data_IF_531669130916
#
_entry.id   IF_531669130916
#
_cell.length_a   1.000
_cell.length_b   1.000
_cell.length_c   1.000
_cell.angle_alpha   90.00
_cell.angle_beta   90.00
_cell.angle_gamma   90.00
#
_symmetry.space_group_name_H-M   'P 1'
#
loop_
_entity.id
_entity.type
_entity.pdbx_description
1 polymer ?
#
# COMPACT_ATOMS: atom_id res chain seq x y z
N UNK A 1 -45.01 -27.33 -15.89
CA UNK A 1 -44.19 -26.38 -15.07
C UNK A 1 -42.89 -26.99 -15.02
N UNK A 2 -42.18 -25.93 -15.38
CA UNK A 2 -40.42 -26.13 -15.00
C UNK A 2 -39.88 -25.90 -13.56
N UNK A 3 -39.23 -26.90 -13.30
CA UNK A 3 -38.92 -27.13 -11.86
C UNK A 3 -37.32 -26.78 -12.11
N UNK A 4 -36.60 -26.11 -11.70
CA UNK A 4 -35.02 -25.14 -11.31
C UNK A 4 -34.85 -26.50 -10.01
N UNK A 5 -34.06 -27.62 -10.35
CA UNK A 5 -33.21 -28.69 -9.70
C UNK A 5 -32.06 -28.07 -8.73
N UNK A 6 -31.83 -28.25 -8.01
CA UNK A 6 -30.36 -28.26 -7.46
C UNK A 6 -29.87 -29.53 -7.28
N UNK A 7 -28.54 -29.61 -7.37
CA UNK A 7 -27.59 -30.51 -7.18
C UNK A 7 -26.94 -31.17 -5.67
N UNK A 8 -26.95 -31.92 -4.92
CA UNK A 8 -26.48 -32.04 -3.75
C UNK A 8 -25.21 -31.36 -3.51
N UNK A 9 -24.33 -31.18 -4.25
CA UNK A 9 -22.81 -30.62 -5.19
C UNK A 9 -22.99 -29.10 -4.71
N UNK A 10 -24.07 -28.82 -5.22
CA UNK A 10 -24.24 -26.94 -5.29
C UNK A 10 -24.64 -26.73 -4.09
N UNK A 11 -25.66 -27.72 -3.17
CA UNK A 11 -26.24 -27.28 -2.31
C UNK A 11 -24.48 -27.05 -1.14
N UNK A 12 -23.63 -27.88 -1.16
CA UNK A 12 -22.61 -28.20 -0.50
C UNK A 12 -21.77 -27.46 -0.22
N UNK A 13 -21.43 -26.54 -2.09
CA UNK A 13 -21.29 -25.29 -1.96
C UNK A 13 -21.41 -24.25 -1.50
N UNK A 14 -22.80 -23.92 -1.03
CA UNK A 14 -23.35 -22.57 -0.64
C UNK A 14 -22.92 -22.80 0.89
N UNK A 15 -23.31 -24.25 1.86
CA UNK A 15 -23.09 -24.26 2.94
C UNK A 15 -21.82 -23.96 3.20
N UNK A 16 -20.67 -24.24 2.54
CA UNK A 16 -19.52 -23.98 2.63
C UNK A 16 -19.09 -22.50 2.44
N UNK A 17 -19.79 -21.92 1.40
CA UNK A 17 -19.81 -20.42 1.45
C UNK A 17 -20.15 -19.58 2.40
N UNK A 18 -21.55 -20.08 3.04
CA UNK A 18 -22.07 -19.53 4.08
C UNK A 18 -21.22 -19.71 5.35
N UNK A 19 -20.55 -20.85 5.36
CA UNK A 19 -19.10 -20.87 6.71
C UNK A 19 -18.15 -20.23 7.05
N UNK A 20 -17.85 -19.76 5.37
CA UNK A 20 -16.90 -18.86 5.00
C UNK A 20 -17.11 -17.36 5.62
N UNK A 21 -18.45 -17.19 5.06
CA UNK A 21 -19.16 -15.42 5.70
C UNK A 21 -19.53 -15.73 7.40
N UNK A 22 -19.21 -16.46 7.84
CA UNK A 22 -19.88 -17.17 9.23
C UNK A 22 -18.54 -16.61 10.45
N UNK A 23 -17.42 -17.04 9.53
CA UNK A 23 -16.13 -17.57 10.09
C UNK A 23 -15.88 -15.93 9.98
N UNK A 24 -15.85 -15.22 9.22
CA UNK A 24 -15.43 -13.51 8.81
C UNK A 24 -16.22 -12.93 10.07
N UNK A 25 -17.20 -12.91 10.80
CA UNK A 25 -18.04 -12.46 11.32
C UNK A 25 -17.77 -11.58 12.77
N UNK A 26 -15.97 -12.13 13.37
CA UNK A 26 -15.63 -11.63 14.53
C UNK A 26 -14.64 -10.57 14.12
N UNK A 27 -14.42 -10.74 12.51
CA UNK A 27 -13.11 -10.17 12.27
C UNK A 27 -14.34 -8.76 11.57
N UNK A 28 -15.19 -8.62 10.95
CA UNK A 28 -16.12 -7.85 10.73
C UNK A 28 -16.27 -6.94 12.15
N UNK A 29 -16.57 -8.07 13.37
CA UNK A 29 -17.07 -7.03 14.06
C UNK A 29 -15.95 -6.03 15.15
N UNK A 30 -14.88 -7.00 15.02
CA UNK A 30 -13.43 -5.99 15.51
C UNK A 30 -12.73 -5.13 15.05
N UNK A 31 -12.96 -5.05 12.85
CA UNK A 31 -12.27 -3.67 12.42
C UNK A 31 -13.69 -2.54 12.13
N UNK A 32 -14.80 -3.25 12.73
CA UNK A 32 -16.03 -2.21 12.65
C UNK A 32 -16.04 -0.62 12.48
N UNK A 33 -15.66 0.05 11.91
CA UNK A 33 -15.13 1.85 12.07
C UNK A 33 -13.61 1.89 11.81
N UNK A 34 -12.65 1.03 11.92
CA UNK A 34 -11.15 0.73 12.07
C UNK A 34 -10.90 1.68 10.65
N UNK A 35 -9.90 2.69 10.58
CA UNK A 35 -8.77 2.98 9.71
C UNK A 35 -7.80 2.08 9.19
N UNK A 36 -7.80 1.67 8.06
CA UNK A 36 -6.50 0.52 7.43
C UNK A 36 -6.12 2.16 6.48
N UNK A 37 -4.71 1.93 6.48
CA UNK A 37 -3.61 2.41 5.03
C UNK A 37 -3.63 1.41 4.38
N UNK A 38 -3.89 1.06 3.24
CA UNK A 38 -3.16 0.31 2.27
C UNK A 38 -2.57 0.57 1.10
N UNK A 39 -1.46 0.25 0.78
CA UNK A 39 -0.11 0.88 0.18
C UNK A 39 -0.22 0.15 -1.00
N UNK A 40 -0.30 0.48 -2.04
CA UNK A 40 -0.54 -0.14 -3.20
C UNK A 40 0.51 0.26 -3.84
N UNK A 41 1.11 -1.19 -5.02
CA UNK A 41 2.22 -0.94 -5.90
C UNK A 41 2.85 -2.29 -6.35
N UNK A 42 3.74 -2.35 -7.35
CA UNK A 42 4.47 -3.43 -7.51
C UNK A 42 4.13 -4.14 -9.24
N UNK A 43 3.70 -5.27 -9.43
CA UNK A 43 3.04 -6.04 -10.05
C UNK A 43 1.75 -6.42 -10.02
N UNK A 44 0.82 -6.06 -9.04
CA UNK A 44 -0.48 -5.97 -8.34
C UNK A 44 -0.92 -4.28 -9.64
N UNK A 45 0.08 -3.86 -9.91
CA UNK A 45 -0.52 -2.62 -10.83
C UNK A 45 -0.32 -2.91 -12.21
N UNK A 46 -0.22 -3.59 -12.49
CA UNK A 46 0.79 -4.29 -14.22
C UNK A 46 -1.00 -5.14 -14.81
N UNK A 47 -1.58 -6.31 -13.99
CA UNK A 47 -2.36 -6.95 -13.93
C UNK A 47 -3.13 -6.41 -13.98
N UNK A 48 -4.30 -6.31 -15.15
CA UNK A 48 -5.58 -6.17 -15.28
C UNK A 48 -6.71 -7.08 -14.07
N UNK A 49 -6.61 -8.30 -14.23
CA UNK A 49 -7.16 -9.19 -13.24
C UNK A 49 -7.01 -8.52 -11.45
N UNK A 50 -5.45 -8.60 -11.23
CA UNK A 50 -5.31 -8.02 -9.57
C UNK A 50 -5.35 -6.42 -9.65
N UNK A 51 -5.46 -5.73 -10.26
CA UNK A 51 -6.10 -4.17 -10.15
C UNK A 51 -8.07 -4.85 -9.73
N UNK A 52 -8.16 -5.47 -10.58
CA UNK A 52 -9.95 -5.47 -10.16
C UNK A 52 -10.04 -6.22 -8.90
N UNK A 53 -9.20 -6.99 -8.49
CA UNK A 53 -8.93 -7.91 -7.17
C UNK A 53 -9.12 -6.87 -6.22
N UNK A 54 -8.01 -6.24 -5.95
CA UNK A 54 -7.58 -4.96 -5.68
C UNK A 54 -8.98 -4.05 -5.45
N UNK A 55 -9.41 -3.97 -6.38
CA UNK A 55 -10.48 -2.56 -6.18
C UNK A 55 -11.48 -3.21 -5.62
N UNK A 56 -11.94 -4.28 -5.53
CA UNK A 56 -13.32 -5.28 -5.14
C UNK A 56 -12.98 -5.22 -3.72
N UNK A 57 -11.68 -5.63 -3.08
CA UNK A 57 -11.06 -5.68 -1.74
C UNK A 57 -11.53 -4.28 -1.32
N UNK A 58 -10.91 -3.30 -2.04
CA UNK A 58 -11.12 -2.06 -1.79
C UNK A 58 -12.19 -1.71 -0.59
N UNK A 59 -13.33 -2.16 -1.73
CA UNK A 59 -14.52 -1.83 -1.94
C UNK A 59 -15.42 -2.53 -0.93
N UNK A 60 -14.87 -3.70 -1.17
CA UNK A 60 -15.57 -4.70 0.25
C UNK A 60 -15.49 -4.27 1.37
N UNK A 61 -14.09 -3.17 1.79
CA UNK A 61 -13.73 -2.97 3.26
C UNK A 61 -14.88 -1.97 3.50
N UNK A 62 -14.77 -1.09 2.48
CA UNK A 62 -15.34 0.25 2.91
C UNK A 62 -16.87 -0.44 3.23
N UNK A 63 -17.75 -1.09 2.03
CA UNK A 63 -19.12 -1.82 2.52
C UNK A 63 -19.14 -2.36 3.90
N UNK A 64 -18.24 -2.84 4.30
CA UNK A 64 -17.71 -3.69 5.62
C UNK A 64 -17.95 -2.81 6.98
N UNK A 65 -17.93 -1.37 6.96
CA UNK A 65 -17.43 -0.25 7.68
C UNK A 65 -16.26 -0.18 8.15
N UNK A 66 -15.12 -0.27 7.23
CA UNK A 66 -13.97 -0.27 7.41
C UNK A 66 -13.59 1.00 6.98
N UNK A 67 -12.68 2.22 6.75
CA UNK A 67 -12.36 2.94 6.35
C UNK A 67 -10.71 3.05 5.88
N UNK A 68 -10.71 2.34 4.65
CA UNK A 68 -9.85 2.29 3.70
C UNK A 68 -9.10 3.11 3.40
N UNK A 69 -7.89 3.94 2.85
CA UNK A 69 -7.33 4.81 2.80
C UNK A 69 -6.10 4.26 2.10
N UNK A 70 -6.12 4.41 0.66
CA UNK A 70 -4.96 3.95 -0.77
C UNK A 70 -3.49 4.99 -0.97
N UNK A 71 -2.75 4.00 -0.59
CA UNK A 71 -1.12 5.45 -0.78
C UNK A 71 -0.98 4.40 -1.92
N UNK A 72 -0.66 4.96 -3.19
CA UNK A 72 -0.08 4.64 -4.61
C UNK A 72 1.13 5.08 -4.96
N UNK A 73 1.80 3.79 -5.64
CA UNK A 73 3.37 4.75 -6.53
C UNK A 73 2.85 4.28 -7.73
N UNK A 74 3.79 3.96 -8.59
CA UNK A 74 4.19 3.56 -10.11
C UNK A 74 4.89 3.41 -10.88
N UNK A 75 6.22 2.93 -10.45
CA UNK A 75 7.07 2.80 -10.82
C UNK A 75 7.23 1.76 -12.31
N UNK A 76 6.10 0.69 -12.43
CA UNK A 76 6.51 0.75 -13.99
C UNK A 76 5.40 1.19 -14.81
N UNK A 77 4.71 2.31 -14.52
CA UNK A 77 4.13 3.31 -15.47
C UNK A 77 5.48 4.58 -15.42
N UNK A 78 5.29 4.77 -14.63
CA UNK A 78 6.82 6.14 -14.86
C UNK A 78 7.83 4.74 -15.36
N UNK A 79 8.12 4.44 -15.79
CA UNK A 79 9.63 3.87 -16.73
C UNK A 79 9.10 3.71 -18.18
N UNK A 80 7.54 3.16 -18.14
CA UNK A 80 7.12 3.14 -19.48
C UNK A 80 6.80 4.50 -20.07
N UNK A 81 6.77 5.41 -19.26
CA UNK A 81 6.53 7.02 -19.53
C UNK A 81 7.65 7.32 -20.00
N UNK A 82 8.29 7.52 -18.86
CA UNK A 82 10.31 7.59 -19.67
C UNK A 82 10.68 7.50 -20.90
N UNK A 83 10.67 5.84 -20.90
CA UNK A 83 11.30 5.26 -22.00
C UNK A 83 10.42 5.68 -23.60
N UNK A 84 9.14 6.16 -23.40
CA UNK A 84 8.18 6.72 -24.22
C UNK A 84 8.97 8.07 -24.84
N UNK A 85 9.25 8.76 -24.11
CA UNK A 85 9.60 10.17 -24.08
C UNK A 85 10.89 10.71 -24.24
N UNK A 86 12.17 9.42 -24.02
CA UNK A 86 13.73 9.64 -24.34
C UNK A 86 14.13 9.70 -22.85
N UNK A 87 13.86 9.75 -22.17
CA UNK A 87 14.32 10.54 -20.55
C UNK A 87 15.20 9.24 -19.79
N UNK A 88 15.85 9.42 -19.95
CA UNK A 88 17.11 8.16 -19.13
C UNK A 88 16.16 8.09 -17.30
N UNK A 89 16.50 6.79 -17.19
CA UNK A 89 16.05 6.52 -15.66
C UNK A 89 16.85 5.58 -15.44
N UNK A 90 17.57 6.10 -14.12
CA UNK A 90 18.76 5.84 -13.17
C UNK A 90 18.21 5.21 -11.96
N UNK A 91 18.56 4.07 -11.10
CA UNK A 91 18.47 4.12 -9.97
C UNK A 91 19.25 3.59 -9.34
N UNK A 92 19.40 4.46 -8.30
CA UNK A 92 20.67 3.98 -6.86
C UNK A 92 20.19 4.11 -5.58
N UNK A 93 20.45 3.06 -4.50
CA UNK A 93 20.14 2.48 -3.26
C UNK A 93 18.82 2.39 -3.52
N UNK A 94 17.93 1.51 -4.88
CA UNK A 94 16.81 1.22 -4.46
C UNK A 94 15.92 2.01 -5.05
N UNK A 95 16.45 3.59 -4.72
CA UNK A 95 15.78 4.98 -5.33
C UNK A 95 16.16 5.70 -6.47
N UNK A 96 14.93 5.88 -7.47
CA UNK A 96 15.08 6.37 -8.96
C UNK A 96 15.84 7.99 -8.65
N UNK A 97 16.57 7.73 -9.05
CA UNK A 97 17.32 9.47 -9.49
C UNK A 97 16.47 10.26 -10.59
N UNK A 98 16.03 11.19 -10.22
CA UNK A 98 14.68 12.11 -10.47
C UNK A 98 14.94 13.69 -10.97
N UNK A 99 15.54 13.60 -11.64
CA UNK A 99 15.99 15.17 -12.64
C UNK A 99 14.68 16.01 -12.90
N UNK A 100 14.76 17.12 -12.83
CA UNK A 100 13.38 18.34 -12.61
C UNK A 100 12.62 17.93 -13.63
N UNK A 101 12.98 17.25 -15.01
CA UNK A 101 12.40 16.76 -16.46
C UNK A 101 11.69 15.63 -15.92
N UNK A 102 12.68 14.43 -15.04
CA UNK A 102 11.68 13.06 -14.90
C UNK A 102 10.62 13.46 -14.16
N UNK A 103 10.37 14.59 -13.00
CA UNK A 103 9.93 14.61 -11.76
C UNK A 103 8.32 15.22 -12.25
N UNK A 104 8.38 16.08 -13.48
CA UNK A 104 7.17 16.09 -13.97
C UNK A 104 6.60 15.15 -14.92
N UNK A 105 7.25 14.18 -15.34
CA UNK A 105 6.64 12.72 -15.53
C UNK A 105 6.21 12.18 -14.22
N UNK A 106 6.82 11.86 -13.16
CA UNK A 106 6.51 11.12 -12.38
C UNK A 106 5.08 11.80 -11.95
N UNK A 107 5.17 13.24 -11.63
CA UNK A 107 4.04 14.07 -11.14
C UNK A 107 2.58 13.56 -12.35
N UNK A 108 2.58 13.70 -13.68
CA UNK A 108 1.76 13.40 -14.48
C UNK A 108 1.56 12.13 -14.27
N UNK A 109 2.37 10.68 -14.42
CA UNK A 109 2.04 9.56 -14.28
C UNK A 109 1.12 9.02 -13.05
N UNK A 110 1.75 9.99 -11.77
CA UNK A 110 1.24 9.53 -10.85
C UNK A 110 -0.43 10.27 -10.55
N UNK A 111 -0.11 10.88 -10.80
CA UNK A 111 -1.39 11.76 -10.22
C UNK A 111 -2.64 11.59 -11.22
N UNK A 112 -2.21 11.79 -12.47
CA UNK A 112 -2.65 11.97 -13.66
C UNK A 112 -3.37 10.65 -14.46
N UNK A 113 -2.41 9.35 -14.07
CA UNK A 113 -2.97 8.64 -14.92
C UNK A 113 -2.69 7.12 -13.60
N UNK A 114 -2.19 6.94 -13.00
CA UNK A 114 -2.15 5.77 -11.80
C UNK A 114 -3.63 6.29 -10.56
N UNK A 115 -3.19 7.45 -10.41
CA UNK A 115 -4.11 7.43 -9.51
C UNK A 115 -6.05 8.28 -10.16
N UNK A 116 -5.82 8.32 -11.44
CA UNK A 116 -7.29 8.52 -11.94
C UNK A 116 -7.70 7.19 -12.64
N UNK A 117 -7.18 5.66 -13.15
CA UNK A 117 -7.68 4.39 -12.85
C UNK A 117 -7.96 4.34 -11.95
N UNK A 118 -7.38 4.28 -10.80
CA UNK A 118 -7.79 3.89 -9.70
C UNK A 118 -8.98 4.35 -9.12
N UNK A 119 -8.92 5.98 -8.94
CA UNK A 119 -10.61 6.73 -8.68
C UNK A 119 -11.74 5.74 -9.67
N UNK A 120 -10.87 5.56 -10.95
CA UNK A 120 -12.21 5.26 -11.88
C UNK A 120 -12.61 3.92 -11.68
N UNK A 121 -12.01 3.06 -11.56
CA UNK A 121 -12.40 2.04 -11.12
C UNK A 121 -13.17 1.43 -9.77
N UNK A 122 -12.48 2.38 -8.90
CA UNK A 122 -13.24 2.17 -7.38
C UNK A 122 -14.51 2.83 -7.70
N UNK A 123 -15.18 4.06 -8.35
CA UNK A 123 -15.72 4.72 -8.77
C UNK A 123 -17.37 3.89 -9.30
N UNK A 124 -16.85 3.03 -10.40
CA UNK A 124 -17.91 2.21 -10.80
C UNK A 124 -18.18 1.45 -9.96
N UNK A 125 -18.05 1.48 -9.10
CA UNK A 125 -19.02 0.53 -7.55
C UNK A 125 -19.78 1.67 -6.96
N UNK A 126 -19.61 3.21 -7.47
CA UNK A 126 -20.41 4.04 -6.68
C UNK A 126 -19.42 5.07 -6.39
N UNK A 127 -20.20 6.77 -6.08
CA UNK A 127 -19.15 7.35 -5.58
C UNK A 127 -18.25 7.65 -4.56
N UNK A 128 -17.28 6.32 -4.55
CA UNK A 128 -16.83 6.30 -3.09
C UNK A 128 -15.39 6.99 -2.92
N UNK A 129 -14.02 6.85 -4.25
CA UNK A 129 -13.09 7.22 -3.97
C UNK A 129 -13.07 8.96 -4.42
N UNK A 130 -12.04 9.52 -3.77
CA UNK A 130 -11.42 10.76 -4.11
C UNK A 130 -9.89 10.53 -4.17
N UNK A 131 -9.46 11.07 -5.61
CA UNK A 131 -7.90 11.24 -5.75
C UNK A 131 -7.14 12.27 -5.27
N UNK A 132 -6.20 12.03 -4.93
CA UNK A 132 -5.37 13.15 -4.38
C UNK A 132 -3.64 13.22 -4.62
N UNK A 133 -2.94 14.02 -3.84
CA UNK A 133 -1.40 13.92 -3.69
C UNK A 133 -1.15 14.36 -2.29
N UNK A 134 0.57 14.29 -2.18
CA UNK A 134 0.71 15.04 -0.89
C UNK A 134 0.96 16.32 -0.95
N UNK A 135 0.71 17.12 -2.35
CA UNK A 135 -0.04 18.47 -2.48
C UNK A 135 -1.08 19.19 -2.08
N UNK A 136 -2.36 18.10 -2.18
CA UNK A 136 -3.56 18.18 -1.52
C UNK A 136 -3.87 18.51 -0.42
N UNK A 137 -4.34 19.83 -0.12
CA UNK A 137 -4.38 19.97 1.59
C UNK A 137 -3.33 20.70 1.87
N UNK A 138 -2.52 20.31 1.54
CA UNK A 138 -1.09 20.18 2.73
C UNK A 138 -0.65 18.74 3.00
N UNK A 139 -1.27 17.94 2.81
CA UNK A 139 -1.32 16.83 3.67
C UNK A 139 -0.02 16.13 3.27
N UNK A 140 1.40 16.28 2.70
CA UNK A 140 2.40 16.30 3.06
C UNK A 140 3.58 17.52 2.74
N UNK A 141 4.45 17.74 3.80
CA UNK A 141 5.71 18.35 3.37
C UNK A 141 7.17 17.04 3.17
N UNK A 142 7.47 17.41 2.02
CA UNK A 142 8.04 16.67 1.63
C UNK A 142 9.90 17.09 2.46
N UNK A 143 11.04 17.06 2.29
CA UNK A 143 12.44 16.71 2.98
C UNK A 143 12.86 15.96 1.78
N UNK A 144 13.63 16.92 1.36
CA UNK A 144 14.93 16.53 0.11
C UNK A 144 15.68 15.23 0.93
N UNK A 145 16.06 13.72 -0.20
CA UNK A 145 16.57 12.95 0.68
C UNK A 145 18.09 12.30 -0.51
N UNK A 146 19.13 12.87 0.02
CA UNK A 146 20.25 11.73 -0.11
C UNK A 146 19.49 10.08 -0.56
N UNK A 147 20.80 9.38 -0.78
CA UNK A 147 21.50 8.17 0.18
C UNK A 147 22.97 7.62 0.05
N UNK A 148 23.07 6.77 0.85
CA UNK A 148 24.71 6.61 1.32
C UNK A 148 24.97 5.48 0.32
N UNK A 149 25.77 5.36 -0.64
CA UNK A 149 26.81 3.92 -1.30
C UNK A 149 27.66 4.25 -1.21
N UNK A 150 28.66 2.70 -0.94
CA UNK A 150 29.84 2.61 -0.80
C UNK A 150 30.35 3.51 0.40
N UNK A 151 29.84 4.14 1.21
CA UNK A 151 29.97 5.46 2.14
C UNK A 151 30.48 6.78 1.45
N UNK A 152 29.82 7.03 0.19
CA UNK A 152 30.00 8.35 -0.02
C UNK A 152 28.10 8.58 -0.68
N UNK A 153 28.10 10.04 -0.38
CA UNK A 153 26.45 10.28 -0.39
C UNK A 153 26.26 11.13 -1.68
N UNK A 154 25.13 10.28 -2.11
CA UNK A 154 24.58 10.11 -3.75
C UNK A 154 23.52 11.20 -3.77
N UNK A 155 23.47 12.36 -4.31
CA UNK A 155 22.53 13.07 -4.71
C UNK A 155 21.57 12.11 -5.89
N UNK A 156 20.12 12.18 -5.64
CA UNK A 156 19.03 11.69 -5.82
C UNK A 156 17.90 12.44 -6.78
N UNK A 157 18.73 14.01 -6.98
CA UNK A 157 18.24 15.17 -7.63
C UNK A 157 16.64 15.68 -6.77
N UNK A 158 15.37 15.31 -6.86
CA UNK A 158 13.91 15.21 -6.63
C UNK A 158 13.39 14.22 -5.75
N UNK A 159 13.80 13.44 -5.12
CA UNK A 159 13.83 12.63 -4.15
C UNK A 159 13.85 12.75 -2.72
N UNK A 160 12.50 13.01 -2.24
CA UNK A 160 12.00 13.12 -1.07
C UNK A 160 11.72 12.51 -0.14
N UNK A 161 11.36 12.38 1.09
CA UNK A 161 10.81 11.85 2.29
C UNK A 161 10.28 12.65 2.92
N UNK A 162 9.23 11.91 3.69
CA UNK A 162 7.99 12.81 4.43
C UNK A 162 8.02 13.36 5.74
N UNK A 163 8.54 14.82 5.64
CA UNK A 163 9.13 15.70 6.89
C UNK A 163 8.09 15.51 7.85
N UNK A 164 6.84 16.05 7.26
CA UNK A 164 5.57 16.74 8.19
C UNK A 164 4.16 15.98 6.80
N UNK A 165 2.83 15.61 8.01
CA UNK A 165 1.69 15.01 7.56
C UNK A 165 0.60 15.77 7.80
N UNK A 166 -0.01 16.39 7.22
CA UNK A 166 -1.32 17.36 7.85
C UNK A 166 -2.66 16.52 7.48
N UNK A 167 -2.64 15.64 8.62
CA UNK A 167 -3.91 14.88 7.71
C UNK A 167 -5.54 14.97 7.91
N UNK A 168 -5.81 16.48 7.53
CA UNK A 168 -7.43 17.00 7.99
C UNK A 168 -7.93 16.31 6.82
N UNK A 169 -7.73 16.55 5.40
CA UNK A 169 -8.30 16.67 4.19
C UNK A 169 -8.32 15.32 4.15
N UNK A 170 -7.71 14.35 4.54
CA UNK A 170 -7.71 12.68 4.34
C UNK A 170 -8.90 12.43 5.57
N UNK A 171 -8.99 13.32 6.50
CA UNK A 171 -9.84 13.43 7.36
C UNK A 171 -11.38 13.75 7.56
N UNK A 172 -11.17 14.48 6.22
CA UNK A 172 -12.57 15.17 5.93
C UNK A 172 -13.36 14.01 5.19
N UNK A 173 -12.39 13.64 4.27
CA UNK A 173 -13.14 12.59 3.62
C UNK A 173 -13.37 11.37 3.95
N UNK A 174 -12.47 11.19 4.85
CA UNK A 174 -12.98 9.40 5.79
C UNK A 174 -14.46 10.20 6.10
N UNK A 175 -14.40 11.09 7.06
CA UNK A 175 -15.76 11.62 7.57
C UNK A 175 -17.46 11.65 6.65
N UNK A 176 -16.95 11.81 5.08
CA UNK A 176 -17.60 11.80 4.71
C UNK A 176 -17.92 10.58 3.28
N UNK A 177 -17.54 9.55 4.22
CA UNK A 177 -17.01 8.49 3.74
C UNK A 177 -17.48 8.09 2.46
N UNK A 178 -16.07 8.67 2.31
CA UNK A 178 -14.73 8.70 0.85
C UNK A 178 -13.77 7.31 1.37
N UNK A 179 -12.71 7.42 -0.18
CA UNK A 179 -11.87 6.30 -0.26
C UNK A 179 -11.24 6.99 -0.28
N UNK A 180 -9.46 7.91 0.60
CA UNK A 180 -8.89 8.82 -0.31
C UNK A 180 -8.38 7.64 -0.92
N UNK A 181 -7.37 8.25 -2.23
CA UNK A 181 -6.52 7.72 -3.07
C UNK A 181 -5.64 8.89 -3.24
N UNK A 182 -4.32 8.18 -2.12
CA UNK A 182 -2.98 8.94 -2.42
C UNK A 182 -1.69 9.18 -3.40
N UNK A 183 -1.69 9.75 -4.16
CA UNK A 183 -0.09 9.67 -5.07
C UNK A 183 0.83 9.98 -4.09
N UNK A 184 2.03 9.43 -4.49
CA UNK A 184 3.00 9.39 -3.33
C UNK A 184 3.98 10.51 -4.35
N UNK A 185 3.84 11.83 -3.96
CA UNK A 185 4.13 12.97 -4.67
C UNK A 185 4.01 14.46 -3.28
N UNK A 186 4.87 14.97 -3.34
CA UNK A 186 4.93 16.36 -2.67
C UNK A 186 5.81 17.29 -2.82
N UNK A 187 5.37 18.54 -2.22
CA UNK A 187 6.29 19.69 -2.21
C UNK A 187 7.07 20.08 -0.81
N UNK A 188 7.91 20.46 -0.66
CA UNK A 188 9.20 20.63 0.62
C UNK A 188 8.09 21.95 0.68
N UNK A 189 8.93 22.56 1.73
CA UNK A 189 8.69 23.63 2.22
C UNK A 189 8.85 25.13 1.21
N UNK A 190 9.46 25.01 0.43
CA UNK A 190 10.08 25.93 -0.61
C UNK A 190 8.85 25.29 -1.67
N UNK A 191 8.48 24.81 -2.01
CA UNK A 191 7.67 24.76 -2.85
C UNK A 191 8.05 23.71 -3.96
N UNK A 192 9.10 23.16 -3.99
CA UNK A 192 9.19 22.05 -5.02
C UNK A 192 9.24 20.76 -4.54
N UNK A 193 8.76 20.59 -6.12
CA UNK A 193 7.66 18.96 -5.42
C UNK A 193 8.82 17.70 -6.02
N UNK A 194 8.54 16.66 -4.93
CA UNK A 194 9.55 15.75 -4.86
C UNK A 194 9.02 14.10 -4.83
N UNK A 195 9.54 13.55 -5.43
CA UNK A 195 9.52 12.10 -5.69
C UNK A 195 9.40 11.47 -4.10
N UNK A 196 8.02 10.92 -3.60
CA UNK A 196 7.98 10.49 -2.65
C UNK A 196 8.14 8.59 -2.09
N UNK A 197 8.87 8.13 -1.94
CA UNK A 197 8.42 6.64 -1.71
C UNK A 197 7.55 6.51 -1.26
N UNK A 198 6.21 5.64 -1.88
CA UNK A 198 4.85 5.15 -1.82
C UNK A 198 4.71 3.79 -0.21
N UNK A 199 5.93 3.17 0.07
CA UNK A 199 5.82 2.40 1.73
C UNK A 199 6.33 3.65 2.60
N UNK A 200 7.21 4.70 2.49
CA UNK A 200 7.08 5.25 3.74
C UNK A 200 6.13 6.09 3.59
N UNK A 201 5.55 6.64 2.50
CA UNK A 201 4.29 8.20 2.38
C UNK A 201 3.35 7.09 2.96
N UNK A 202 2.92 5.63 3.06
CA UNK A 202 1.94 5.20 3.42
C UNK A 202 1.97 4.71 5.32
N UNK A 203 3.75 4.46 5.39
CA UNK A 203 3.27 4.33 6.83
C UNK A 203 3.32 5.85 7.58
N UNK A 204 4.27 7.05 7.46
CA UNK A 204 3.97 8.14 7.47
C UNK A 204 2.34 8.50 7.61
N UNK A 205 1.91 8.36 6.27
CA UNK A 205 0.14 8.28 6.67
C UNK A 205 -0.48 7.75 7.53
N UNK A 206 0.02 6.30 7.54
CA UNK A 206 -0.77 5.56 9.15
C UNK A 206 -0.31 5.91 10.21
N UNK A 207 0.94 5.98 10.79
CA UNK A 207 1.17 7.03 12.07
C UNK A 207 0.60 8.57 12.45
N UNK A 208 0.13 9.36 11.65
CA UNK A 208 -0.24 10.19 11.28
C UNK A 208 -1.73 10.35 11.91
N UNK A 209 -2.42 9.28 10.91
CA UNK A 209 -4.00 9.28 11.39
C UNK A 209 -4.31 8.50 11.97
N UNK A 210 -3.07 7.79 12.88
CA UNK A 210 -4.00 6.80 14.21
C UNK A 210 -4.21 5.71 13.58
N UNK A 211 -4.09 5.16 12.28
CA UNK A 211 -4.36 4.27 11.62
C UNK A 211 -4.74 2.94 12.46
N UNK A 212 -5.55 2.03 12.58
CA UNK A 212 -5.05 0.44 13.14
C UNK A 212 -4.86 -0.30 12.48
N UNK A 213 -4.58 -0.37 11.31
CA UNK A 213 -3.34 -1.44 10.87
C UNK A 213 -2.79 -0.51 9.43
N UNK A 214 -1.68 -0.73 8.75
CA UNK A 214 -0.94 -0.36 7.57
C UNK A 214 -0.88 -1.65 6.86
N UNK A 215 -1.27 -2.25 5.52
CA UNK A 215 -1.24 -3.09 4.56
C UNK A 215 -0.28 -2.56 3.57
N UNK A 216 0.86 -3.86 3.36
CA UNK A 216 1.57 -3.29 1.92
C UNK A 216 1.70 -3.96 1.47
N UNK A 217 1.18 -4.45 -0.20
CA UNK A 217 1.02 -4.78 -0.97
C UNK A 217 2.60 -5.14 -1.72
N UNK A 218 2.97 -6.06 -1.99
CA UNK A 218 4.56 -6.78 -2.14
C UNK A 218 4.22 -7.69 -3.53
N UNK A 219 5.47 -7.85 -3.95
CA UNK A 219 5.79 -9.02 -4.90
C UNK A 219 6.53 -10.65 -4.42
N UNK A 220 6.06 -10.49 -3.28
CA UNK A 220 6.38 -11.69 -2.48
C UNK A 220 5.62 -11.90 -1.41
N UNK A 221 5.87 -13.45 -0.57
CA UNK A 221 4.62 -14.05 -0.18
C UNK A 221 4.52 -12.99 1.57
N UNK A 222 5.72 -12.83 1.42
CA UNK A 222 6.23 -12.40 3.19
C UNK A 222 7.45 -12.53 3.24
N UNK A 223 8.20 -12.22 4.95
CA UNK A 223 9.42 -12.05 5.47
C UNK A 223 9.58 -13.52 5.41
N UNK A 224 10.57 -14.54 4.92
CA UNK A 224 11.07 -15.88 4.86
C UNK A 224 12.43 -15.53 6.06
N UNK A 225 12.04 -16.45 6.71
CA UNK A 225 12.59 -17.11 7.99
C UNK A 225 14.40 -16.98 7.79
N UNK A 226 14.51 -17.48 6.93
CA UNK A 226 16.51 -17.77 6.58
C UNK A 226 16.55 -17.89 4.76
N UNK A 227 16.00 -16.86 4.19
CA UNK A 227 16.16 -16.83 2.73
C UNK A 227 17.43 -16.45 2.09
N UNK A 228 18.25 -17.49 1.19
CA UNK A 228 16.92 -18.44 0.06
C UNK A 228 17.09 -19.92 0.74
N UNK A 229 17.40 -20.04 1.88
CA UNK A 229 17.60 -22.01 2.50
C UNK A 229 16.03 -22.28 2.84
N UNK A 230 15.51 -21.47 3.18
CA UNK A 230 13.59 -21.98 3.42
C UNK A 230 12.67 -21.60 2.25
N UNK A 231 11.40 -21.85 2.48
CA UNK A 231 10.30 -21.68 2.04
C UNK A 231 9.15 -20.56 3.25
N UNK A 232 9.50 -21.26 4.41
CA UNK A 232 8.96 -20.21 5.85
C UNK A 232 8.98 -18.97 5.61
N UNK A 233 7.33 -18.76 5.76
CA UNK A 233 7.71 -17.52 6.26
C UNK A 233 7.24 -17.18 7.66
N UNK A 234 7.82 -15.80 8.10
CA UNK A 234 7.44 -15.61 9.22
C UNK A 234 5.87 -15.21 9.63
N UNK A 235 4.82 -15.53 10.05
CA UNK A 235 3.75 -15.36 10.29
C UNK A 235 4.01 -13.77 10.92
N UNK A 236 4.47 -13.88 12.20
CA UNK A 236 4.45 -12.37 13.06
C UNK A 236 5.83 -12.58 13.31
N UNK A 237 6.04 -10.88 13.82
CA UNK A 237 7.60 -10.97 13.89
C UNK A 237 7.68 -9.32 15.26
N UNK A 238 8.16 -9.34 16.06
CA UNK A 238 7.50 -8.06 17.03
C UNK A 238 9.05 -6.99 16.66
N UNK A 239 9.08 -5.58 16.39
CA UNK A 239 10.48 -4.85 15.96
C UNK A 239 11.15 -5.27 16.63
N UNK A 240 11.32 -5.94 17.73
CA UNK A 240 12.81 -5.82 18.28
C UNK A 240 13.48 -6.86 17.49
N UNK A 241 12.83 -8.04 16.83
CA UNK A 241 13.46 -9.09 16.12
C UNK A 241 13.61 -8.71 15.00
N UNK A 242 12.40 -7.85 14.45
CA UNK A 242 12.74 -6.36 13.13
C UNK A 242 13.85 -6.37 12.54
N UNK A 243 13.85 -5.45 13.90
CA UNK A 243 15.81 -4.76 13.79
C UNK A 243 17.09 -4.90 13.63
N UNK A 244 16.51 -6.27 14.49
CA UNK A 244 17.70 -7.04 14.18
C UNK A 244 18.13 -8.02 13.28
N UNK A 245 17.19 -8.30 12.20
CA UNK A 245 17.24 -9.01 11.02
C UNK A 245 17.12 -7.77 9.51
N UNK A 246 16.23 -6.81 10.16
CA UNK A 246 16.78 -5.69 8.83
C UNK A 246 18.37 -6.16 8.05
N UNK A 247 19.85 -6.09 8.69
CA UNK A 247 20.60 -6.08 7.72
C UNK A 247 20.87 -6.90 7.00
N UNK A 248 20.29 -8.56 7.15
CA UNK A 248 20.36 -9.92 6.70
C UNK A 248 19.43 -10.05 5.49
N UNK A 249 18.57 -8.94 5.37
CA UNK A 249 17.08 -8.77 4.26
C UNK A 249 17.91 -8.13 2.72
N UNK A 250 16.85 -8.94 1.84
CA UNK A 250 17.54 -8.47 0.55
C UNK A 250 17.46 -7.19 0.02
N UNK A 251 18.08 -6.30 -0.44
CA UNK A 251 17.88 -4.89 -0.75
C UNK A 251 16.78 -4.52 -0.84
N UNK A 252 15.65 -5.36 -2.01
CA UNK A 252 14.37 -5.21 -2.19
C UNK A 252 13.04 -5.38 -0.82
N UNK A 253 13.88 -5.87 -0.16
CA UNK A 253 12.61 -6.02 1.10
C UNK A 253 13.40 -4.98 2.40
N UNK A 254 14.25 -4.64 3.01
CA UNK A 254 14.74 -3.46 3.75
C UNK A 254 14.06 -2.53 3.43
N UNK A 255 13.69 -1.64 2.60
CA UNK A 255 12.59 -0.39 2.47
C UNK A 255 11.29 -0.76 2.99
N UNK A 256 10.40 -1.58 3.03
CA UNK A 256 9.29 -2.37 2.97
C UNK A 256 9.27 -2.77 4.57
N UNK A 257 10.21 -3.42 5.28
CA UNK A 257 9.96 -3.65 6.63
C UNK A 257 10.83 -2.42 7.45
N UNK A 258 11.58 -1.75 7.01
CA UNK A 258 12.06 -0.29 7.54
C UNK A 258 10.57 0.69 8.02
N UNK A 259 10.00 0.69 6.40
CA UNK A 259 8.68 1.14 6.78
C UNK A 259 7.37 0.96 7.63
N UNK A 260 7.44 -0.54 7.79
CA UNK A 260 6.86 -1.24 8.79
C UNK A 260 7.02 -1.41 9.50
N UNK A 261 8.33 -1.17 10.27
CA UNK A 261 8.35 -0.87 11.70
C UNK A 261 9.12 0.38 12.09
N UNK A 262 8.77 1.40 11.09
CA UNK A 262 8.61 2.94 11.62
C UNK A 262 7.15 2.98 12.14
N UNK A 263 6.30 2.44 11.33
CA UNK A 263 4.72 3.04 11.34
C UNK A 263 4.32 2.12 12.43
N UNK A 264 4.67 1.22 13.41
CA UNK A 264 4.18 0.58 14.41
C UNK A 264 5.08 1.31 15.55
N UNK A 265 6.47 1.54 15.49
CA UNK A 265 7.21 2.55 16.09
C UNK A 265 6.44 3.71 16.62
N UNK A 266 5.70 4.25 15.35
CA UNK A 266 4.98 5.45 15.63
C UNK A 266 3.52 5.45 15.65
N UNK A 267 3.23 4.36 16.08
CA UNK A 267 2.30 3.77 17.45
C UNK A 267 0.87 3.69 16.34
N UNK A 268 1.07 2.55 14.96
CA UNK A 268 0.27 1.97 14.36
C UNK A 268 -0.07 0.24 15.24
N UNK A 269 -0.97 0.10 15.35
CA UNK A 269 -0.78 -1.64 16.37
C UNK A 269 -0.45 -2.78 15.43
N UNK A 270 -0.44 -2.13 14.45
CA UNK A 270 -0.02 -3.38 13.31
C UNK A 270 -0.28 -3.03 11.60
N UNK A 271 1.38 -3.40 11.50
CA UNK A 271 2.05 -3.49 9.92
C UNK A 271 1.71 -4.86 9.26
N UNK A 272 1.42 -5.06 7.89
CA UNK A 272 1.52 -6.20 7.74
C UNK A 272 2.19 -6.19 6.11
N UNK A 273 2.77 -6.99 5.96
CA UNK A 273 3.00 -7.07 4.14
C UNK A 273 2.47 -8.36 3.69
N UNK A 274 2.13 -8.17 2.34
CA UNK A 274 1.17 -9.47 2.10
C UNK A 274 1.45 -8.98 0.62
N UNK A 275 1.51 -10.37 -0.38
CA UNK A 275 1.60 -10.48 -1.61
C UNK A 275 0.38 -9.98 -2.58
N UNK A 276 1.09 -8.63 -3.31
CA UNK A 276 0.00 -8.33 -4.27
C UNK A 276 -0.31 -8.79 -5.65
N UNK A 277 0.51 -10.46 -5.53
CA UNK A 277 0.45 -11.13 -6.83
C UNK A 277 -0.59 -12.05 -7.01
N UNK A 278 -1.05 -12.17 -5.48
CA UNK A 278 -2.71 -13.30 -4.82
C UNK A 278 -3.47 -12.59 -5.34
N UNK A 279 -4.32 -12.79 -5.90
CA UNK A 279 -6.32 -11.92 -5.75
C UNK A 279 -6.33 -12.05 -4.43
N UNK A 280 -7.23 -11.07 -3.73
CA UNK A 280 -7.85 -11.21 -2.53
C UNK A 280 -7.22 -11.14 -1.57
N UNK A 281 -5.87 -11.36 -1.50
CA UNK A 281 -4.97 -11.31 -0.19
C UNK A 281 -5.04 -10.37 0.89
N UNK A 282 -5.68 -9.36 0.90
CA UNK A 282 -5.97 -8.28 1.76
C UNK A 282 -7.08 -8.90 2.68
N UNK A 283 -8.25 -9.91 1.99
CA UNK A 283 -9.59 -10.29 2.47
C UNK A 283 -8.96 -11.23 3.74
N UNK A 284 -8.04 -12.28 2.63
CA UNK A 284 -7.43 -13.18 3.52
C UNK A 284 -6.63 -12.96 5.05
N UNK A 285 -6.01 -12.25 4.24
CA UNK A 285 -5.13 -11.49 5.72
C UNK A 285 -6.21 -10.74 6.82
N UNK A 286 -7.10 -10.18 6.49
CA UNK A 286 -7.84 -9.24 7.64
C UNK A 286 -8.80 -10.28 8.25
N UNK A 287 -9.49 -10.85 7.41
CA UNK A 287 -10.69 -11.98 7.96
C UNK A 287 -10.67 -13.49 8.17
N UNK A 288 -9.15 -13.86 8.03
CA UNK A 288 -8.79 -15.26 8.27
C UNK A 288 -8.33 -15.08 9.93
N UNK A 289 -7.27 -16.43 10.60
CA UNK A 289 -7.07 -16.70 11.45
C UNK A 289 -5.70 -16.85 11.14
N UNK A 290 -5.45 -17.30 10.14
CA UNK A 290 -4.25 -17.53 9.61
C UNK A 290 -3.41 -16.22 9.25
N UNK A 291 -3.76 -15.27 8.31
CA UNK A 291 -3.45 -14.58 8.09
C UNK A 291 -2.62 -14.73 6.41
N UNK A 292 -1.87 -14.52 5.72
CA UNK A 292 -1.26 -14.66 4.65
C UNK A 292 0.08 -14.15 4.64
N UNK A 293 0.48 -13.29 5.05
CA UNK A 293 1.51 -12.23 5.19
C UNK A 293 2.42 -11.98 6.57
N UNK A 294 3.17 -11.28 6.28
CA UNK A 294 3.70 -11.24 7.71
C UNK A 294 3.56 -10.00 8.79
N UNK A 295 3.19 -9.80 9.73
CA UNK A 295 2.87 -8.87 10.40
C UNK A 295 3.54 -8.56 11.37
N UNK A 296 3.86 -7.26 11.63
CA UNK A 296 4.73 -6.54 12.57
C UNK A 296 4.03 -6.21 13.74
N UNK A 297 4.68 -5.93 14.55
CA UNK A 297 4.02 -5.65 15.98
C UNK A 297 4.32 -5.46 17.38
N UNK A 298 4.43 -4.36 18.18
CA UNK A 298 5.38 -4.07 19.25
C UNK A 298 5.89 -4.99 19.92
N UNK A 299 7.02 -4.88 20.82
CA UNK A 299 8.10 -5.51 20.94
C UNK A 299 7.16 -5.75 22.58
#
# INVERSE_FOLDING_TARGET
MTFTTRTAQVQSEAYAKAGTLVEALPWLTKYAGATMVIKYGGNAMVSNELKRAFVEDIVFLRRCGIKPVVVHGGGPQINSMLTRLGIESEFKGGLRVTSPEAMEVVRMVLVGQVGRELVGLLNAHGPLAVGMSGEDGGLFTAQRRGTVIDGEEVDLGLVGEVAAVNTDAISDLIAAGRIPVVASVSPDAQGSVHNLNADTAAAALAAALGADRLIMLTDVEGLYADWPNTDQIIASITTTELRAMLPSLASGMIPKMEACLAAVEDGVPLATIVDGRQPHSILLEIFTNEGVGTMVVPA
#
